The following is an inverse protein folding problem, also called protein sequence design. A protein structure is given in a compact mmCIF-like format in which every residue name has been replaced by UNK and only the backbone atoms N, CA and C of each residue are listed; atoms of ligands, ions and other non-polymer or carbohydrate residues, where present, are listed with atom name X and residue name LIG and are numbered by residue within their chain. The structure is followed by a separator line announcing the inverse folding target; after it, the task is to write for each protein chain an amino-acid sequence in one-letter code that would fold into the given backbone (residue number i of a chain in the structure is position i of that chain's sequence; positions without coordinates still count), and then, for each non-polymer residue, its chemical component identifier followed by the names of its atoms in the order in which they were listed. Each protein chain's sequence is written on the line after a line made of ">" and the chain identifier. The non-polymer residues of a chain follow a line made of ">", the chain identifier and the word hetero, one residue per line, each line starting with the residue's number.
data_IF_714821968850
#
_entry.id   IF_714821968850
#
_cell.length_a   1.000
_cell.length_b   1.000
_cell.length_c   1.000
_cell.angle_alpha   90.00
_cell.angle_beta   90.00
_cell.angle_gamma   90.00
#
_symmetry.space_group_name_H-M   'P 1'
#
loop_
_entity.id
_entity.type
_entity.pdbx_description
1 polymer ?
#
# COMPACT_ATOMS: atom_id res chain seq x y z
N UNK A 1 -3.65 -5.67 24.63
CA UNK A 1 -2.15 -5.76 23.79
C UNK A 1 -2.24 -5.06 22.40
N UNK A 2 -2.11 -3.82 22.38
CA UNK A 2 -1.92 -2.74 21.16
C UNK A 2 -1.18 -3.86 20.31
N UNK A 3 -1.58 -4.14 18.73
CA UNK A 3 -0.93 -4.89 17.95
C UNK A 3 -0.14 -3.85 16.83
N UNK A 4 0.43 -4.25 16.22
CA UNK A 4 1.02 -3.15 15.51
C UNK A 4 0.21 -2.70 14.59
N UNK A 5 0.06 -0.81 14.34
CA UNK A 5 -0.90 -0.53 14.05
C UNK A 5 -0.74 -0.81 12.70
N UNK A 6 -1.99 -1.51 12.27
CA UNK A 6 -2.15 -2.19 10.46
C UNK A 6 -2.04 -1.46 9.25
N UNK A 7 -2.31 0.38 9.59
CA UNK A 7 -2.05 1.63 9.15
C UNK A 7 -0.87 1.66 8.81
N UNK A 8 0.31 1.78 10.04
CA UNK A 8 1.34 2.23 9.65
C UNK A 8 2.36 1.15 8.40
N UNK A 9 2.18 -0.47 8.84
CA UNK A 9 2.67 -1.67 8.02
C UNK A 9 2.10 -1.18 6.78
N UNK A 10 0.99 -0.89 6.31
CA UNK A 10 0.39 -0.40 5.14
C UNK A 10 1.21 0.70 4.52
N UNK A 11 1.34 2.05 5.38
CA UNK A 11 1.86 2.74 5.08
C UNK A 11 3.50 2.79 4.54
N UNK A 12 4.08 2.22 5.21
CA UNK A 12 5.52 1.64 5.00
C UNK A 12 5.76 0.94 3.90
N UNK A 13 4.94 0.03 3.23
CA UNK A 13 5.10 -1.12 2.48
C UNK A 13 4.67 0.22 0.88
N UNK A 14 3.25 1.04 1.19
CA UNK A 14 3.32 1.31 -0.10
C UNK A 14 4.38 3.03 -0.38
N UNK A 15 5.34 3.19 1.06
CA UNK A 15 6.18 4.21 0.76
C UNK A 15 7.53 3.28 0.13
N UNK A 16 7.89 2.07 0.48
CA UNK A 16 9.02 1.72 -0.07
C UNK A 16 8.36 0.98 -2.01
N UNK A 17 7.53 0.67 -2.13
CA UNK A 17 6.81 0.89 -3.33
C UNK A 17 6.86 1.51 -4.33
N UNK A 18 6.76 2.82 -3.72
CA UNK A 18 6.85 4.40 -4.38
C UNK A 18 8.16 4.86 -4.58
N UNK A 19 8.68 4.67 -3.94
CA UNK A 19 10.11 4.83 -3.44
C UNK A 19 11.59 4.18 -4.73
N UNK A 20 10.49 2.70 -5.04
CA UNK A 20 11.28 2.38 -6.18
C UNK A 20 11.18 2.53 -7.17
N UNK A 21 11.80 4.30 -7.90
CA UNK A 21 11.54 4.82 -9.29
C UNK A 21 11.00 3.70 -10.40
N UNK A 22 11.58 2.33 -10.74
CA UNK A 22 11.55 2.04 -11.40
C UNK A 22 10.13 0.93 -11.62
N UNK A 23 9.45 0.95 -10.24
CA UNK A 23 7.98 0.82 -10.66
C UNK A 23 7.24 1.66 -11.19
N UNK A 24 7.68 2.90 -11.23
CA UNK A 24 6.38 3.83 -11.96
C UNK A 24 7.16 4.53 -13.27
N UNK A 25 8.45 3.88 -13.72
CA UNK A 25 9.32 4.14 -14.66
C UNK A 25 8.49 4.82 -16.32
N UNK A 26 7.31 4.44 -15.94
CA UNK A 26 6.74 4.26 -17.51
C UNK A 26 5.15 4.43 -17.25
N UNK A 27 4.74 4.96 -15.69
CA UNK A 27 3.89 6.05 -15.39
C UNK A 27 3.44 7.35 -15.43
N UNK A 28 2.44 7.84 -15.89
CA UNK A 28 1.96 9.29 -15.58
C UNK A 28 1.27 9.09 -14.33
N UNK A 29 1.72 10.94 -14.08
CA UNK A 29 1.40 11.33 -12.22
C UNK A 29 0.05 10.51 -12.08
N UNK A 30 -0.71 10.62 -13.13
CA UNK A 30 -2.35 10.08 -12.55
C UNK A 30 -2.11 8.65 -12.65
N UNK A 31 -1.97 8.28 -13.41
CA UNK A 31 -1.61 6.80 -13.27
C UNK A 31 -0.73 6.21 -12.27
N UNK A 32 0.27 6.80 -11.74
CA UNK A 32 1.31 6.44 -10.09
C UNK A 32 0.21 6.63 -9.52
N UNK A 33 -0.42 7.35 -9.03
CA UNK A 33 -1.17 8.06 -8.05
C UNK A 33 -2.32 6.95 -7.92
N UNK A 34 -3.22 6.64 -9.50
CA UNK A 34 -4.41 5.53 -9.38
C UNK A 34 -3.67 4.29 -8.45
N UNK A 35 -2.19 3.71 -8.90
CA UNK A 35 -1.75 2.45 -8.53
C UNK A 35 -2.00 2.67 -6.71
N UNK A 36 -1.13 3.65 -6.69
CA UNK A 36 -0.87 3.17 -5.20
C UNK A 36 -2.18 3.25 -4.38
N UNK A 37 -2.75 4.61 -4.76
CA UNK A 37 -4.39 3.94 -3.98
C UNK A 37 -5.45 2.93 -4.25
N UNK A 38 -4.53 1.93 -5.22
CA UNK A 38 -5.25 0.65 -5.66
C UNK A 38 -4.17 -0.29 -4.80
N UNK A 39 -3.12 -0.01 -4.70
CA UNK A 39 -2.37 -0.84 -3.55
C UNK A 39 -3.09 -0.58 -2.39
N UNK A 40 -2.67 0.42 -1.62
CA UNK A 40 -3.24 0.58 -0.47
C UNK A 40 -4.45 0.19 0.02
N UNK A 41 -5.98 -0.22 -1.09
CA UNK A 41 -6.76 -0.23 -0.77
C UNK A 41 -7.22 -2.27 -0.66
N UNK A 42 -6.02 -2.51 -1.44
CA UNK A 42 -5.58 -4.13 -1.30
C UNK A 42 -4.81 -4.39 -0.17
N UNK A 43 -4.34 -3.71 0.09
CA UNK A 43 -3.26 -4.05 1.70
C UNK A 43 -4.35 -3.75 2.86
N UNK A 44 -4.97 -3.23 2.75
CA UNK A 44 -6.22 -3.02 3.61
C UNK A 44 -7.33 -3.91 3.91
N UNK A 45 -7.88 -4.02 2.72
CA UNK A 45 -8.59 -5.60 2.40
C UNK A 45 -7.97 -6.92 3.19
N UNK A 46 -6.46 -6.89 2.69
CA UNK A 46 -5.91 -8.33 3.37
C UNK A 46 -5.87 -8.24 4.54
N UNK A 47 -5.81 -7.09 5.56
CA UNK A 47 -5.40 -7.18 6.69
C UNK A 47 -6.82 -7.35 7.27
N UNK A 48 -7.67 -6.86 6.54
CA UNK A 48 -8.92 -7.19 7.46
C UNK A 48 -9.30 -8.32 7.26
N UNK A 49 -9.40 -8.96 5.96
CA UNK A 49 -9.65 -10.22 5.76
C UNK A 49 -8.98 -11.31 7.12
N UNK A 50 -7.49 -10.77 7.10
CA UNK A 50 -6.67 -11.67 8.08
C UNK A 50 -6.93 -11.21 9.59
N UNK A 51 -7.39 -10.40 9.80
CA UNK A 51 -7.76 -10.47 11.66
C UNK A 51 -9.47 -11.18 11.60
N UNK A 52 -10.53 -11.20 10.78
CA UNK A 52 -11.37 -11.66 10.57
C UNK A 52 -11.03 -13.54 10.53
N UNK A 53 -10.52 -13.80 10.36
CA UNK A 53 -10.37 -15.30 10.55
C UNK A 53 -9.39 -15.57 11.94
#
# INVERSE_FOLDING_TARGET
>A
MCGPNSDSLITEIVVAAVSNEKFFESMTTEEKVKSVAELYKLLQHAIEEHEHH
#
